data_IF_253758323535
#
_entry.id   IF_253758323535
#
_cell.length_a   1.000
_cell.length_b   1.000
_cell.length_c   1.000
_cell.angle_alpha   90.00
_cell.angle_beta   90.00
_cell.angle_gamma   90.00
#
_symmetry.space_group_name_H-M   'P 1'
#
loop_
_entity.id
_entity.type
_entity.pdbx_description
1 polymer ?
#
# COMPACT_ATOMS: atom_id res chain seq x y z
N UNK A 1 -34.37 -25.91 26.33
CA UNK A 1 -33.21 -25.53 26.72
C UNK A 1 -33.02 -24.80 25.71
N UNK A 2 -32.86 -23.51 25.79
CA UNK A 2 -32.82 -22.60 24.50
C UNK A 2 -31.89 -22.26 24.15
N UNK A 3 -31.54 -22.56 22.11
CA UNK A 3 -30.77 -21.75 21.58
C UNK A 3 -30.61 -20.50 21.26
N UNK A 4 -30.10 -19.44 21.36
CA UNK A 4 -29.95 -17.93 21.17
C UNK A 4 -30.00 -17.81 19.64
N UNK A 5 -31.00 -16.78 19.52
CA UNK A 5 -31.73 -16.09 18.52
C UNK A 5 -30.57 -15.26 18.22
N UNK A 6 -29.54 -15.61 17.04
CA UNK A 6 -28.49 -14.50 16.58
C UNK A 6 -29.36 -13.35 15.84
N UNK A 7 -29.48 -12.11 16.00
CA UNK A 7 -29.86 -10.92 15.66
C UNK A 7 -29.78 -10.47 14.30
N UNK A 8 -29.63 -11.41 13.55
CA UNK A 8 -29.67 -11.07 11.85
C UNK A 8 -30.34 -11.28 11.27
N UNK A 9 -31.12 -11.71 11.30
CA UNK A 9 -32.56 -12.26 10.58
C UNK A 9 -34.12 -11.30 10.48
N UNK A 10 -33.65 -9.79 11.38
CA UNK A 10 -35.16 -9.02 11.63
C UNK A 10 -35.56 -8.34 10.52
N UNK A 11 -34.08 -7.95 9.77
CA UNK A 11 -34.16 -6.78 8.55
C UNK A 11 -35.01 -6.63 7.46
N UNK A 12 -35.20 -8.61 6.73
CA UNK A 12 -34.85 -8.28 5.45
C UNK A 12 -36.41 -9.09 5.21
N UNK A 13 -37.28 -8.61 5.71
CA UNK A 13 -38.85 -8.98 5.62
C UNK A 13 -39.51 -7.89 5.45
N UNK A 14 -39.11 -6.61 5.19
CA UNK A 14 -39.67 -5.76 4.72
C UNK A 14 -40.00 -4.76 3.66
N UNK A 15 -38.95 -5.27 2.50
CA UNK A 15 -38.84 -4.83 1.41
C UNK A 15 -40.25 -4.44 0.32
N UNK A 16 -40.77 -4.33 0.35
CA UNK A 16 -42.09 -4.67 -0.19
C UNK A 16 -43.33 -3.37 -0.09
N UNK A 17 -42.91 -2.42 0.85
CA UNK A 17 -43.29 -0.90 1.18
C UNK A 17 -42.90 0.45 1.13
N UNK A 18 -41.35 -0.10 0.58
CA UNK A 18 -40.17 0.92 0.59
C UNK A 18 -41.00 2.65 -0.36
N UNK A 19 -41.04 3.97 -0.32
CA UNK A 19 -41.29 4.84 -1.29
C UNK A 19 -40.11 4.73 -2.02
N UNK A 20 -40.49 5.11 -3.84
CA UNK A 20 -39.26 4.66 -4.42
C UNK A 20 -38.09 5.71 -4.29
N UNK A 21 -38.12 6.91 -3.55
CA UNK A 21 -36.94 7.72 -3.11
C UNK A 21 -36.38 6.76 -2.50
N UNK A 22 -36.60 5.79 -1.74
CA UNK A 22 -35.71 4.89 -0.79
C UNK A 22 -35.11 3.87 -1.72
N UNK A 23 -35.47 3.32 -2.66
CA UNK A 23 -34.89 2.27 -3.25
C UNK A 23 -33.60 3.05 -3.79
N UNK A 24 -33.21 3.94 -4.46
CA UNK A 24 -31.94 4.94 -4.86
C UNK A 24 -30.96 4.54 -3.47
N UNK A 25 -31.29 4.77 -2.26
CA UNK A 25 -30.62 4.92 -1.19
C UNK A 25 -29.92 3.53 -0.61
N UNK A 26 -30.74 2.31 -0.72
CA UNK A 26 -30.37 0.82 -1.03
C UNK A 26 -29.38 0.86 -2.06
N UNK A 27 -28.63 1.76 -2.87
CA UNK A 27 -27.74 1.14 -3.73
C UNK A 27 -26.63 1.93 -3.39
N UNK A 28 -27.04 2.96 -2.20
CA UNK A 28 -26.02 3.97 -1.56
C UNK A 28 -25.55 3.19 -0.69
N UNK A 29 -25.93 1.77 0.05
CA UNK A 29 -25.18 0.92 0.98
C UNK A 29 -24.11 0.62 0.63
N UNK A 30 -22.85 0.69 1.73
CA UNK A 30 -21.45 0.25 1.66
C UNK A 30 -21.95 -1.09 1.48
N UNK A 31 -21.31 -1.66 0.14
CA UNK A 31 -21.21 -3.34 0.06
C UNK A 31 -21.08 -4.09 1.17
N UNK A 32 -21.58 -4.87 1.37
CA UNK A 32 -21.28 -5.64 2.41
C UNK A 32 -19.61 -6.09 2.53
N UNK A 33 -18.89 -6.61 3.20
CA UNK A 33 -17.60 -7.58 3.23
C UNK A 33 -17.65 -8.73 2.35
N UNK A 34 -18.48 -9.53 2.43
CA UNK A 34 -19.05 -10.71 1.69
C UNK A 34 -19.09 -10.33 0.22
N UNK A 35 -19.84 -9.28 0.09
CA UNK A 35 -20.23 -9.34 -1.97
C UNK A 35 -19.16 -8.59 -2.23
N UNK A 36 -17.90 -7.58 -1.79
CA UNK A 36 -16.59 -7.35 -2.15
C UNK A 36 -15.52 -8.40 -2.12
N UNK A 37 -16.08 -9.93 -1.03
CA UNK A 37 -15.07 -10.80 -1.61
C UNK A 37 -15.24 -11.61 -2.36
N UNK A 38 -16.70 -11.75 -2.92
CA UNK A 38 -17.07 -12.48 -4.04
C UNK A 38 -16.76 -11.75 -5.46
N UNK A 39 -16.61 -10.53 -5.69
CA UNK A 39 -15.88 -9.72 -6.48
C UNK A 39 -14.53 -9.27 -6.69
N UNK A 40 -14.39 -9.79 -6.08
CA UNK A 40 -12.64 -10.07 -5.57
C UNK A 40 -12.29 -11.35 -5.98
N UNK A 41 -13.00 -12.65 -5.86
CA UNK A 41 -12.50 -13.97 -6.43
C UNK A 41 -12.94 -14.26 -7.85
N UNK A 42 -13.82 -13.45 -8.05
CA UNK A 42 -14.17 -13.25 -9.99
C UNK A 42 -13.07 -12.26 -10.50
N UNK A 43 -12.40 -11.41 -10.20
CA UNK A 43 -11.12 -10.73 -10.90
C UNK A 43 -10.25 -11.60 -10.59
N UNK A 44 -9.82 -12.01 -9.45
CA UNK A 44 -8.88 -13.47 -9.76
C UNK A 44 -8.80 -14.29 -10.52
N UNK A 45 -9.86 -14.70 -10.90
CA UNK A 45 -10.33 -15.74 -11.89
C UNK A 45 -9.62 -15.36 -13.24
N UNK A 46 -10.20 -14.40 -13.68
CA UNK A 46 -10.37 -13.24 -14.32
C UNK A 46 -8.44 -12.97 -14.59
N UNK A 47 -7.79 -12.21 -13.55
CA UNK A 47 -6.30 -12.37 -13.82
C UNK A 47 -5.87 -13.53 -13.93
N UNK A 48 -5.77 -14.37 -13.59
CA UNK A 48 -5.37 -16.03 -13.58
C UNK A 48 -5.58 -16.29 -15.19
N UNK A 49 -6.71 -16.12 -15.68
CA UNK A 49 -6.67 -16.79 -17.22
C UNK A 49 -5.70 -15.49 -18.17
N UNK A 50 -5.73 -14.26 -17.79
CA UNK A 50 -4.54 -13.45 -18.88
C UNK A 50 -3.63 -13.22 -18.31
N UNK A 51 -2.91 -13.46 -17.09
CA UNK A 51 -1.55 -13.43 -16.70
C UNK A 51 -1.13 -14.13 -15.30
N UNK A 52 -2.00 -15.52 -15.50
CA UNK A 52 -1.13 -16.77 -14.90
C UNK A 52 0.16 -16.72 -15.49
N UNK A 53 0.52 -16.19 -16.12
CA UNK A 53 2.18 -16.69 -16.21
C UNK A 53 3.17 -15.76 -15.21
N UNK A 54 3.12 -15.03 -14.68
CA UNK A 54 3.42 -13.99 -14.11
C UNK A 54 3.01 -14.06 -13.03
N UNK A 55 2.31 -14.51 -12.12
CA UNK A 55 1.48 -14.44 -11.25
C UNK A 55 2.04 -15.65 -10.15
N UNK A 56 2.90 -15.98 -8.79
CA UNK A 56 3.11 -16.72 -7.79
C UNK A 56 2.02 -16.91 -7.38
N UNK A 57 0.97 -16.08 -6.30
CA UNK A 57 0.16 -16.36 -5.53
C UNK A 57 -0.84 -15.84 -5.58
N UNK A 58 -2.32 -15.81 -5.35
CA UNK A 58 -2.85 -15.26 -5.81
C UNK A 58 -4.36 -15.06 -3.98
N UNK A 59 -4.91 -14.42 -3.67
CA UNK A 59 -5.87 -14.54 -3.03
C UNK A 59 -6.47 -13.31 -2.45
N UNK A 60 -7.71 -13.63 -1.28
CA UNK A 60 -8.63 -12.58 -0.92
C UNK A 60 -7.92 -12.27 0.34
N UNK A 61 -7.84 -10.34 0.44
CA UNK A 61 -7.48 -10.53 1.91
C UNK A 61 -8.77 -8.67 2.51
N UNK A 62 -9.28 -9.50 3.41
CA UNK A 62 -10.25 -8.02 4.07
C UNK A 62 -11.26 -7.50 2.89
N UNK A 63 -11.92 -8.93 1.81
CA UNK A 63 -12.47 -8.68 0.80
C UNK A 63 -12.07 -7.45 -0.30
N UNK A 64 -10.56 -7.50 -0.75
CA UNK A 64 -9.62 -7.14 -1.57
C UNK A 64 -8.93 -8.23 -1.79
N UNK A 65 -8.74 -8.10 -3.32
CA UNK A 65 -8.09 -8.95 -4.05
C UNK A 65 -6.58 -8.90 -4.12
N UNK A 66 -5.97 -9.71 -3.70
CA UNK A 66 -4.42 -9.67 -3.98
C UNK A 66 -3.54 -10.55 -4.44
N UNK A 67 -2.52 -10.24 -5.22
CA UNK A 67 -1.77 -10.51 -6.34
C UNK A 67 0.05 -10.74 -5.74
N UNK A 68 0.50 -11.83 -5.77
CA UNK A 68 2.07 -11.74 -5.66
C UNK A 68 2.82 -12.18 -7.32
N UNK A 69 3.50 -11.33 -7.50
CA UNK A 69 4.04 -11.43 -9.29
C UNK A 69 5.42 -11.26 -9.28
N UNK A 70 5.87 -12.22 -10.07
CA UNK A 70 7.81 -12.38 -10.31
C UNK A 70 8.13 -10.57 -10.63
N UNK A 71 9.14 -10.29 -10.52
CA UNK A 71 9.71 -8.58 -10.50
C UNK A 71 10.06 -8.81 -12.04
N UNK A 72 10.76 -10.09 -13.15
CA UNK A 72 10.70 -9.39 -14.56
C UNK A 72 9.26 -9.49 -15.69
N UNK A 73 8.01 -9.89 -14.84
CA UNK A 73 6.94 -9.66 -15.20
C UNK A 73 6.33 -8.69 -15.11
N UNK A 74 6.89 -7.21 -14.08
CA UNK A 74 5.98 -6.02 -13.88
C UNK A 74 5.54 -5.22 -15.00
N UNK A 75 6.61 -4.61 -15.30
CA UNK A 75 5.99 -3.96 -16.89
C UNK A 75 5.09 -4.67 -17.83
N UNK A 76 5.21 -5.76 -17.84
CA UNK A 76 3.99 -6.01 -18.96
C UNK A 76 2.65 -6.44 -18.24
N UNK A 77 2.70 -7.08 -16.80
CA UNK A 77 1.89 -7.13 -16.04
C UNK A 77 1.08 -5.82 -15.65
N UNK A 78 1.51 -4.97 -15.66
CA UNK A 78 0.72 -3.37 -14.71
C UNK A 78 0.77 -2.70 -16.75
N UNK A 79 1.22 -3.00 -17.50
CA UNK A 79 0.70 -2.74 -19.01
C UNK A 79 -0.88 -3.60 -19.57
N UNK A 80 -0.89 -4.70 -19.09
CA UNK A 80 -2.28 -5.34 -19.52
C UNK A 80 -3.32 -5.14 -18.97
N UNK A 81 -2.82 -4.82 -17.27
CA UNK A 81 -3.92 -4.47 -16.36
C UNK A 81 -4.80 -2.88 -16.93
N UNK A 82 -3.77 -2.13 -17.05
CA UNK A 82 -4.14 -0.84 -17.81
C UNK A 82 -4.92 -0.50 -19.14
N UNK A 83 -4.29 -1.52 -20.29
CA UNK A 83 -4.84 -1.33 -21.63
C UNK A 83 -6.22 -2.63 -21.66
N UNK A 84 -6.34 -3.63 -20.92
CA UNK A 84 -7.67 -4.66 -20.97
C UNK A 84 -8.87 -3.39 -20.47
N UNK A 85 -9.57 -3.53 -21.31
CA UNK A 85 -10.96 -3.14 -21.43
C UNK A 85 -12.01 -3.52 -20.17
N UNK A 86 -11.64 -5.28 -19.54
CA UNK A 86 -12.57 -5.46 -18.77
C UNK A 86 -12.30 -5.25 -17.58
N UNK A 87 -10.66 -5.12 -17.41
CA UNK A 87 -9.99 -4.77 -15.88
C UNK A 87 -9.35 -3.25 -15.51
N UNK A 88 -9.83 -2.82 -16.51
CA UNK A 88 -9.43 -0.91 -16.72
C UNK A 88 -8.89 -0.54 -15.60
N UNK A 89 -7.68 -0.92 -14.65
CA UNK A 89 -7.18 -0.16 -13.87
C UNK A 89 -6.87 1.18 -13.70
N UNK A 90 -7.48 2.27 -14.04
CA UNK A 90 -7.24 3.44 -14.36
C UNK A 90 -6.88 4.58 -13.37
N UNK A 91 -6.97 4.33 -12.43
CA UNK A 91 -6.56 4.63 -10.95
C UNK A 91 -5.74 4.47 -10.12
N UNK A 92 -4.00 5.20 -9.54
CA UNK A 92 -3.55 4.37 -9.29
C UNK A 92 -3.56 5.10 -8.01
N UNK A 93 -3.50 4.12 -6.93
CA UNK A 93 -3.42 4.81 -5.23
C UNK A 93 -1.99 5.08 -5.19
N UNK A 94 -1.50 3.90 -5.07
CA UNK A 94 0.44 4.08 -4.02
C UNK A 94 0.56 3.27 -4.38
N UNK A 95 1.90 3.59 -4.32
CA UNK A 95 3.06 2.50 -4.16
C UNK A 95 3.95 2.43 -2.89
N UNK A 96 4.49 1.54 -2.13
CA UNK A 96 4.83 1.30 -1.33
C UNK A 96 6.00 0.01 -0.90
N UNK A 97 7.04 0.27 -0.34
CA UNK A 97 7.73 -0.81 0.39
C UNK A 97 8.00 -1.64 1.56
N UNK A 98 7.70 -2.62 1.95
CA UNK A 98 8.09 -3.67 3.18
C UNK A 98 9.50 -3.98 2.90
N UNK A 99 10.44 -4.10 4.16
CA UNK A 99 11.22 -4.34 4.45
C UNK A 99 11.00 -5.77 5.83
N UNK A 100 11.26 -6.58 4.99
CA UNK A 100 11.34 -7.94 5.51
C UNK A 100 12.50 -8.61 6.37
N UNK A 101 13.39 -7.76 6.86
CA UNK A 101 14.81 -8.15 7.26
C UNK A 101 14.50 -9.12 8.29
N UNK A 102 15.37 -10.09 8.25
CA UNK A 102 15.70 -11.26 9.00
C UNK A 102 14.45 -12.56 8.82
N UNK A 103 13.38 -11.89 8.01
CA UNK A 103 12.13 -12.88 8.11
C UNK A 103 12.14 -13.67 6.57
N UNK A 104 12.72 -13.11 5.58
CA UNK A 104 12.50 -13.82 4.07
C UNK A 104 13.57 -13.73 3.31
N UNK A 105 13.70 -14.47 2.63
CA UNK A 105 15.29 -14.24 1.46
C UNK A 105 15.09 -13.01 0.86
N UNK A 106 14.27 -12.74 0.30
CA UNK A 106 13.60 -11.65 -0.59
C UNK A 106 13.81 -10.73 0.73
N UNK A 107 14.07 -10.01 0.83
CA UNK A 107 14.24 -8.44 1.87
C UNK A 107 12.95 -7.68 2.15
N UNK A 108 12.92 -7.28 0.33
CA UNK A 108 12.20 -6.06 0.05
C UNK A 108 10.85 -6.55 -0.64
N UNK A 109 10.21 -6.44 -0.12
CA UNK A 109 8.24 -6.58 -0.97
C UNK A 109 7.73 -4.91 -1.52
N UNK A 110 7.34 -5.06 -3.04
CA UNK A 110 6.65 -3.49 -2.94
C UNK A 110 5.28 -3.98 -3.26
N UNK A 111 4.77 -3.00 -2.82
CA UNK A 111 3.18 -3.30 -3.06
C UNK A 111 2.64 -1.87 -3.53
N UNK A 112 2.13 -2.56 -4.92
CA UNK A 112 0.84 -1.30 -5.42
C UNK A 112 -0.43 -1.75 -4.85
N UNK A 113 -1.03 -0.46 -5.44
CA UNK A 113 -2.60 -0.33 -4.66
C UNK A 113 -2.71 0.47 -5.96
N UNK A 114 -4.06 -0.59 -6.52
CA UNK A 114 -4.87 0.08 -7.66
C UNK A 114 -6.48 0.10 -7.66
N UNK A 115 -7.08 1.07 -8.07
CA UNK A 115 -8.66 0.95 -8.18
C UNK A 115 -9.30 1.39 -9.76
N UNK A 116 -10.12 0.06 -9.92
CA UNK A 116 -10.74 0.39 -11.30
C UNK A 116 -12.29 1.21 -11.12
N UNK A 117 -12.13 2.24 -11.43
CA UNK A 117 -13.34 3.38 -11.76
C UNK A 117 -14.23 2.58 -12.09
N UNK A 118 -14.53 1.86 -13.39
CA UNK A 118 -15.34 0.88 -14.08
C UNK A 118 -16.42 0.02 -13.16
N UNK A 119 -15.47 -0.86 -12.48
CA UNK A 119 -15.57 -2.12 -11.64
C UNK A 119 -15.73 -1.96 -10.55
N UNK A 120 -15.28 -1.03 -9.74
CA UNK A 120 -14.89 -0.50 -8.43
C UNK A 120 -13.93 -1.46 -7.38
N UNK A 121 -13.39 -2.40 -8.75
CA UNK A 121 -12.52 -3.55 -7.68
C UNK A 121 -11.10 -2.66 -7.65
N UNK A 122 -10.52 -3.40 -6.01
CA UNK A 122 -9.34 -3.20 -5.41
C UNK A 122 -8.52 -4.08 -5.73
N UNK A 123 -7.11 -3.39 -6.22
CA UNK A 123 -6.16 -4.89 -6.53
C UNK A 123 -5.05 -4.81 -5.74
N UNK A 124 -4.60 -4.82 -4.87
CA UNK A 124 -3.04 -5.14 -4.54
C UNK A 124 -1.96 -6.03 -4.93
N UNK A 125 -1.24 -5.22 -6.11
CA UNK A 125 0.34 -6.31 -6.13
C UNK A 125 1.74 -6.03 -5.48
N UNK A 126 1.86 -7.50 -5.27
CA UNK A 126 3.25 -7.16 -4.09
C UNK A 126 4.20 -7.94 -5.25
N UNK A 127 5.13 -7.18 -5.43
CA UNK A 127 6.44 -7.94 -5.71
C UNK A 127 7.49 -8.25 -4.73
N UNK A 128 8.40 -9.56 -4.43
CA UNK A 128 9.20 -9.48 -3.65
C UNK A 128 10.80 -9.18 -4.29
N UNK A 129 11.72 -8.61 -3.94
CA UNK A 129 12.77 -8.03 -4.68
C UNK A 129 14.01 -8.42 -3.68
N UNK A 130 15.47 -8.71 -4.13
CA UNK A 130 16.21 -9.47 -3.09
C UNK A 130 16.81 -8.24 -2.70
N UNK A 131 18.10 -8.02 -1.33
CA UNK A 131 18.90 -7.51 -0.79
C UNK A 131 19.61 -6.53 -2.06
N UNK A 132 20.36 -7.65 -2.84
CA UNK A 132 21.30 -7.38 -3.72
C UNK A 132 20.90 -6.55 -4.99
N UNK A 133 21.02 -5.40 -4.80
CA UNK A 133 20.47 -4.48 -5.80
C UNK A 133 19.08 -4.55 -6.72
N UNK A 134 18.56 -4.18 -5.93
CA UNK A 134 16.65 -4.28 -5.80
C UNK A 134 16.61 -3.24 -6.97
N UNK A 135 15.95 -3.86 -8.02
CA UNK A 135 15.55 -3.33 -9.31
C UNK A 135 14.44 -3.67 -9.46
N UNK A 136 12.91 -2.64 -10.28
CA UNK A 136 12.11 -2.93 -10.79
C UNK A 136 11.67 -1.98 -11.77
N UNK A 137 11.06 -2.98 -12.68
CA UNK A 137 10.28 -1.28 -14.02
C UNK A 137 9.48 -0.49 -13.53
N UNK A 138 9.28 0.87 -13.63
CA UNK A 138 8.46 1.96 -13.30
C UNK A 138 7.23 1.93 -13.59
N UNK A 139 5.95 2.36 -13.11
CA UNK A 139 4.82 2.09 -13.90
C UNK A 139 4.72 3.39 -14.05
N UNK A 140 5.28 4.33 -13.86
CA UNK A 140 5.19 6.12 -13.62
C UNK A 140 4.70 5.97 -15.35
N UNK A 141 5.51 5.34 -16.66
CA UNK A 141 4.96 6.16 -18.13
C UNK A 141 3.62 5.28 -18.38
N UNK A 142 2.81 4.44 -17.17
CA UNK A 142 1.16 4.14 -17.10
C UNK A 142 0.19 4.85 -16.60
N UNK A 143 0.96 5.32 -15.38
CA UNK A 143 0.55 6.26 -14.63
C UNK A 143 0.98 7.25 -13.78
N UNK A 144 0.96 8.76 -14.79
CA UNK A 144 1.96 9.52 -14.12
C UNK A 144 1.91 9.94 -12.75
N UNK A 145 0.93 9.94 -12.01
CA UNK A 145 0.49 9.70 -10.23
C UNK A 145 1.51 8.40 -9.76
N UNK A 146 2.33 7.54 -10.73
CA UNK A 146 3.47 6.62 -9.52
C UNK A 146 4.43 7.71 -9.92
N UNK A 147 5.33 8.20 -10.25
CA UNK A 147 6.51 9.07 -10.40
C UNK A 147 6.86 9.49 -8.79
N UNK A 148 5.75 10.67 -8.18
CA UNK A 148 6.23 10.66 -7.12
C UNK A 148 6.75 10.01 -6.00
N UNK A 149 5.54 8.63 -5.97
CA UNK A 149 5.60 7.64 -5.30
C UNK A 149 6.55 6.83 -5.32
N UNK A 150 6.95 6.23 -6.56
CA UNK A 150 8.21 5.55 -6.77
C UNK A 150 9.62 6.20 -6.58
N UNK A 151 9.93 7.76 -6.14
CA UNK A 151 10.88 8.37 -5.89
C UNK A 151 10.64 8.42 -4.45
N UNK A 152 9.63 8.36 -4.16
CA UNK A 152 9.52 7.99 -1.92
C UNK A 152 9.90 6.69 -2.29
N UNK A 153 9.50 5.36 -2.53
CA UNK A 153 10.42 4.53 -2.38
C UNK A 153 12.21 4.27 -2.48
N UNK A 154 12.41 4.85 -3.72
CA UNK A 154 13.86 5.14 -4.10
C UNK A 154 14.53 5.99 -2.93
N UNK A 155 14.04 7.16 -2.12
CA UNK A 155 14.27 7.76 -1.20
C UNK A 155 14.71 7.36 0.16
N UNK A 156 13.07 6.50 0.63
CA UNK A 156 13.34 5.94 1.81
C UNK A 156 13.66 4.42 2.19
N UNK A 157 13.92 3.40 0.94
CA UNK A 157 14.37 1.98 0.71
C UNK A 157 15.39 1.70 0.13
N UNK A 158 15.66 2.74 -1.12
CA UNK A 158 16.76 2.46 -1.80
C UNK A 158 16.62 1.87 -3.04
N UNK A 159 15.20 1.49 -3.58
CA UNK A 159 14.98 0.32 -4.57
C UNK A 159 14.43 1.27 -6.08
N UNK A 160 15.90 1.14 -7.01
CA UNK A 160 15.44 1.32 -8.37
C UNK A 160 14.59 1.15 -9.11
N UNK A 161 14.09 2.11 -9.58
CA UNK A 161 13.00 2.19 -11.11
C UNK A 161 13.43 2.42 -11.97
N UNK A 162 13.51 1.27 -13.28
CA UNK A 162 14.19 1.46 -14.42
C UNK A 162 13.14 1.96 -15.16
N UNK A 163 13.48 2.84 -16.04
CA UNK A 163 12.65 3.50 -16.84
C UNK A 163 11.89 4.81 -16.27
N UNK A 164 12.31 4.94 -15.26
CA UNK A 164 11.54 6.14 -14.71
C UNK A 164 12.13 7.54 -15.10
N UNK A 165 11.82 8.26 -15.27
CA UNK A 165 11.68 9.72 -15.99
C UNK A 165 12.68 10.43 -15.21
N UNK A 166 13.22 10.57 -14.02
CA UNK A 166 13.96 11.67 -13.04
C UNK A 166 13.80 10.99 -11.10
N UNK A 167 14.75 9.69 -11.33
CA UNK A 167 14.89 9.13 -10.29
C UNK A 167 15.88 10.24 -9.39
N UNK A 168 15.30 10.76 -8.25
CA UNK A 168 16.13 11.16 -7.49
C UNK A 168 15.07 11.50 -6.08
N UNK A 169 15.89 11.61 -5.11
CA UNK A 169 15.60 11.67 -3.60
C UNK A 169 14.10 13.30 -3.69
N UNK A 170 13.44 13.23 -2.85
CA UNK A 170 12.40 13.62 -2.62
C UNK A 170 12.17 13.77 -0.89
N UNK A 171 12.33 13.25 -0.41
CA UNK A 171 11.90 13.42 1.34
C UNK A 171 13.17 14.27 1.63
N UNK A 172 14.29 13.37 1.78
CA UNK A 172 15.22 13.73 2.58
C UNK A 172 16.48 14.62 1.84
N UNK A 173 17.27 15.44 2.05
CA UNK A 173 17.99 16.34 1.81
C UNK A 173 19.21 16.00 0.82
N UNK A 174 19.79 16.29 -0.17
CA UNK A 174 20.70 15.78 -0.77
C UNK A 174 21.81 15.15 -0.42
N UNK A 175 22.63 15.80 0.73
CA UNK A 175 23.60 15.31 1.80
C UNK A 175 23.05 13.92 2.52
N UNK A 176 22.20 13.79 2.49
CA UNK A 176 21.83 12.25 3.32
C UNK A 176 21.78 11.22 2.71
N UNK A 177 22.80 10.48 3.97
CA UNK A 177 23.17 9.20 3.87
C UNK A 177 22.65 7.91 4.59
N UNK A 178 22.11 7.18 3.31
CA UNK A 178 21.20 5.80 3.66
C UNK A 178 20.33 6.01 3.51
N UNK A 179 19.31 5.07 3.64
CA UNK A 179 17.68 4.79 3.49
C UNK A 179 17.00 4.76 4.78
N UNK A 180 16.12 5.99 5.54
CA UNK A 180 15.25 6.03 6.76
C UNK A 180 14.58 4.81 7.00
N UNK A 181 13.76 4.20 6.20
CA UNK A 181 13.11 3.39 6.80
C UNK A 181 12.81 1.87 6.64
N UNK A 182 14.70 1.82 6.28
CA UNK A 182 14.91 0.05 6.15
C UNK A 182 15.40 0.07 7.70
N UNK A 183 14.46 -1.14 8.18
CA UNK A 183 15.04 -1.74 9.42
C UNK A 183 16.50 -1.64 10.02
N UNK A 184 17.22 -1.49 9.16
CA UNK A 184 19.01 -1.46 9.81
C UNK A 184 19.50 -0.15 10.10
N UNK A 185 18.46 1.00 9.37
CA UNK A 185 18.94 2.53 10.02
C UNK A 185 18.55 2.60 11.29
N UNK A 186 19.82 3.38 12.35
CA UNK A 186 19.25 3.92 13.44
C UNK A 186 18.17 4.80 13.76
N UNK A 187 17.36 4.78 14.62
CA UNK A 187 16.21 5.29 14.50
C UNK A 187 16.33 6.84 15.05
N UNK A 188 17.68 6.54 16.13
CA UNK A 188 18.53 7.61 16.45
C UNK A 188 19.27 8.47 15.59
N UNK A 189 19.47 8.00 14.68
CA UNK A 189 20.53 8.23 13.39
C UNK A 189 20.25 9.71 12.76
N UNK A 190 20.04 10.79 13.48
CA UNK A 190 19.80 11.94 13.11
C UNK A 190 21.35 12.70 12.38
N UNK A 191 20.84 13.32 11.30
CA UNK A 191 22.39 14.11 10.28
C UNK A 191 21.41 15.47 10.06
N UNK A 192 21.53 16.30 11.49
CA UNK A 192 21.37 17.57 10.98
C UNK A 192 22.14 18.52 9.76
N UNK A 193 21.30 19.28 9.42
CA UNK A 193 22.42 19.98 8.68
C UNK A 193 22.72 21.28 9.27
N UNK A 194 22.09 21.95 9.73
CA UNK A 194 22.41 22.67 10.76
C UNK A 194 23.05 22.21 12.45
N UNK A 195 24.02 23.07 12.89
CA UNK A 195 24.31 22.84 14.60
C UNK A 195 23.21 22.99 15.27
N UNK A 196 22.34 21.65 16.07
CA UNK A 196 21.13 21.70 16.63
C UNK A 196 21.71 22.97 18.00
N UNK A 197 20.37 23.65 18.23
CA UNK A 197 20.66 24.91 19.37
C UNK A 197 20.44 23.95 20.90
N UNK A 198 21.37 24.89 22.01
CA UNK A 198 21.19 24.08 23.09
C UNK A 198 19.66 24.97 24.03
N UNK A 199 18.81 23.99 24.61
CA UNK A 199 19.30 22.53 24.50
C UNK A 199 18.72 21.08 24.24
N UNK A 200 18.86 20.89 22.95
CA UNK A 200 18.35 20.34 22.00
C UNK A 200 19.42 19.19 21.58
N UNK A 201 20.58 19.72 22.27
CA UNK A 201 21.47 18.82 22.23
C UNK A 201 21.17 17.81 23.54
N UNK A 202 21.27 18.41 24.34
CA UNK A 202 20.80 18.29 26.28
C UNK A 202 19.83 17.67 26.39
N UNK A 203 19.38 17.59 24.99
CA UNK A 203 17.56 17.71 25.76
C UNK A 203 17.02 16.00 25.12
N UNK A 204 18.15 15.34 24.56
CA UNK A 204 17.96 13.95 24.00
C UNK A 204 17.25 12.78 24.71
N UNK A 205 16.79 11.64 24.64
CA UNK A 205 16.04 10.71 25.52
C UNK A 205 17.13 10.46 26.82
N UNK A 206 18.50 10.48 26.37
CA UNK A 206 19.87 9.83 27.12
C UNK A 206 19.91 11.13 28.48
N UNK A 207 19.57 11.87 28.35
CA UNK A 207 20.15 13.17 29.28
C UNK A 207 18.46 13.85 30.25
N UNK A 208 17.68 13.29 29.48
CA UNK A 208 16.27 13.82 30.16
C UNK A 208 16.12 13.05 31.59
N UNK A 209 16.16 13.08 32.47
CA UNK A 209 15.61 12.52 34.05
C UNK A 209 13.98 12.68 34.07
N UNK A 210 13.20 11.78 34.32
CA UNK A 210 11.79 11.79 34.59
C UNK A 210 11.48 12.72 35.64
N UNK A 211 12.38 13.12 36.62
CA UNK A 211 12.07 14.68 37.80
C UNK A 211 12.36 15.88 37.23
N UNK A 212 12.79 16.05 36.13
CA UNK A 212 12.55 17.48 35.33
C UNK A 212 12.01 17.81 34.75
N UNK A 213 10.74 17.05 34.23
CA UNK A 213 9.45 16.63 32.93
C UNK A 213 8.19 17.47 34.17
N UNK A 214 8.42 17.66 35.51
CA UNK A 214 7.36 18.26 36.41
C UNK A 214 7.33 19.86 36.42
N UNK A 215 8.50 19.96 36.22
CA UNK A 215 9.09 21.63 36.34
C UNK A 215 8.28 22.92 35.56
N UNK A 216 8.20 22.02 34.11
CA UNK A 216 7.55 23.17 32.82
C UNK A 216 6.49 23.75 33.13
N UNK A 217 5.59 23.24 33.99
CA UNK A 217 4.31 23.83 33.74
C UNK A 217 3.26 24.66 34.93
N UNK A 218 4.53 24.94 35.96
CA UNK A 218 3.94 25.58 36.92
C UNK A 218 4.85 27.34 37.03
N UNK A 219 4.58 27.97 36.06
CA UNK A 219 4.65 29.64 36.19
C UNK A 219 2.99 30.27 36.08
#
# INVERSE_FOLDING_TARGET
MARGICAAQVVVRKAILLPLKMREWVKCMPVSDEERGQKSEELLGKLQEKLGDYILESGVSLGDAEVRIRAEGVSDFFRLLKLDSELAFNMFLDVTAVDWMDEREDRFEVVYHMLSLSTHHRLRVKVDLPEQSPRIASVSQLWAGANFLEREVFDMYGIEFEGHPDLRRILMYDEFKGYPLRKDYPVQGKQPRIPLRAPEVENTARHMHRSELVQIGRG
#
